data_IF_430636240038
#
_entry.id   IF_430636240038
#
_cell.length_a   1.000
_cell.length_b   1.000
_cell.length_c   1.000
_cell.angle_alpha   90.00
_cell.angle_beta   90.00
_cell.angle_gamma   90.00
#
_symmetry.space_group_name_H-M   'P 1'
#
loop_
_entity.id
_entity.type
_entity.pdbx_description
1 polymer ?
#
# COMPACT_ATOMS: atom_id res chain seq x y z
N UNK A 1 -11.47 -21.23 26.25
CA UNK A 1 -10.90 -21.02 25.95
C UNK A 1 -11.14 -19.94 25.21
N UNK A 2 -11.34 -20.10 24.68
CA UNK A 2 -10.76 -19.29 24.17
C UNK A 2 -10.77 -18.89 23.52
N UNK A 3 -10.81 -18.62 23.76
CA UNK A 3 -11.27 -17.53 23.02
C UNK A 3 -10.29 -17.27 21.68
N UNK A 4 -9.67 -17.59 20.85
CA UNK A 4 -8.79 -16.78 20.01
C UNK A 4 -9.85 -16.59 19.06
N UNK A 5 -11.40 -16.62 19.36
CA UNK A 5 -12.36 -15.15 18.03
C UNK A 5 -12.05 -14.05 18.81
N UNK A 6 -11.44 -14.15 19.58
CA UNK A 6 -11.55 -12.38 20.06
C UNK A 6 -10.05 -11.13 19.29
N UNK A 7 -9.53 -11.93 18.55
CA UNK A 7 -8.62 -11.40 17.76
C UNK A 7 -9.07 -11.75 16.51
N UNK A 8 -9.83 -10.69 15.48
CA UNK A 8 -10.03 -10.31 14.08
C UNK A 8 -8.50 -10.66 13.70
N UNK A 9 -8.28 -11.10 12.90
CA UNK A 9 -7.28 -10.65 11.58
C UNK A 9 -6.90 -8.96 11.44
N UNK A 10 -5.66 -8.81 11.62
CA UNK A 10 -4.97 -7.42 11.30
C UNK A 10 -5.75 -7.10 9.74
N UNK A 11 -6.15 -5.88 9.75
CA UNK A 11 -6.47 -4.86 8.64
C UNK A 11 -5.08 -4.51 8.09
N UNK A 12 -4.76 -5.34 6.76
CA UNK A 12 -3.89 -4.38 5.88
C UNK A 12 -3.85 -3.58 4.83
N UNK A 13 -3.77 -2.17 5.07
CA UNK A 13 -3.74 -1.30 4.36
C UNK A 13 -2.49 -0.84 3.33
N UNK A 14 -3.01 -0.74 2.30
CA UNK A 14 -1.83 -0.79 1.03
C UNK A 14 -1.62 0.69 -0.17
N UNK A 15 -0.44 1.39 -0.13
CA UNK A 15 -1.00 2.35 -1.09
C UNK A 15 0.48 2.61 -1.35
N UNK A 16 0.46 3.24 -2.91
CA UNK A 16 1.54 3.79 -3.38
C UNK A 16 1.63 5.17 -3.34
N UNK A 17 3.44 5.18 -3.49
CA UNK A 17 3.77 6.58 -3.81
C UNK A 17 4.98 6.85 -4.50
N UNK A 18 4.84 7.72 -5.40
CA UNK A 18 5.81 7.55 -6.79
C UNK A 18 6.93 8.88 -5.72
N UNK A 19 7.26 9.05 -5.10
CA UNK A 19 7.94 10.00 -4.41
C UNK A 19 8.81 9.43 -3.17
N UNK A 20 9.88 9.76 -2.92
CA UNK A 20 10.68 8.90 -1.75
C UNK A 20 10.02 9.87 -0.60
N UNK A 21 10.30 11.11 -1.10
CA UNK A 21 9.77 12.16 0.27
C UNK A 21 8.62 12.33 0.21
N UNK A 22 7.62 11.84 -0.03
CA UNK A 22 6.03 11.62 0.03
C UNK A 22 6.38 10.10 0.74
N UNK A 23 6.65 8.97 0.70
CA UNK A 23 7.34 7.91 1.68
C UNK A 23 7.63 8.86 3.06
N UNK A 24 8.35 9.22 3.45
CA UNK A 24 8.95 9.72 4.33
C UNK A 24 8.13 10.96 5.20
N UNK A 25 7.14 11.80 4.59
CA UNK A 25 6.43 12.13 5.17
C UNK A 25 5.22 11.47 5.54
N UNK A 26 4.51 10.47 4.84
CA UNK A 26 3.55 9.63 5.34
C UNK A 26 3.65 8.82 6.15
N UNK A 27 4.89 8.14 6.94
CA UNK A 27 5.57 7.38 7.80
C UNK A 27 5.66 8.20 8.91
N UNK A 28 6.08 9.50 8.48
CA UNK A 28 5.99 10.57 10.31
C UNK A 28 4.92 10.82 10.72
N UNK A 29 3.57 11.11 9.55
CA UNK A 29 2.85 11.35 9.86
C UNK A 29 1.80 10.38 10.76
N UNK A 30 2.12 9.04 10.01
CA UNK A 30 1.50 8.14 10.78
C UNK A 30 2.05 7.41 12.53
N UNK A 31 3.41 7.79 12.32
CA UNK A 31 3.72 7.72 13.83
C UNK A 31 3.20 8.92 14.57
N UNK A 32 3.47 10.04 14.16
CA UNK A 32 2.46 11.10 14.49
C UNK A 32 1.05 10.73 15.41
N UNK A 33 0.24 9.74 14.60
CA UNK A 33 -0.81 9.61 14.97
C UNK A 33 -0.83 8.41 15.55
N UNK A 34 0.07 7.84 15.84
CA UNK A 34 -0.15 7.17 17.25
C UNK A 34 0.21 5.15 16.50
N UNK A 35 0.94 5.69 15.12
CA UNK A 35 1.33 4.09 14.53
C UNK A 35 2.59 4.00 15.38
N UNK A 36 3.22 2.16 15.47
CA UNK A 36 4.61 2.25 15.91
C UNK A 36 5.45 1.99 14.48
N UNK A 37 6.56 1.57 14.49
CA UNK A 37 7.36 0.97 13.85
C UNK A 37 6.81 -0.04 13.03
N UNK A 38 6.34 -1.00 13.84
CA UNK A 38 6.40 -2.46 13.84
C UNK A 38 4.92 -2.71 12.72
N UNK A 39 3.94 -1.30 12.77
CA UNK A 39 2.91 -1.49 11.95
C UNK A 39 2.99 -1.17 10.50
N UNK A 40 4.16 -0.24 10.35
CA UNK A 40 4.75 0.28 9.15
C UNK A 40 5.48 -0.75 8.32
N UNK A 41 5.54 -0.95 7.20
CA UNK A 41 6.39 -0.87 6.41
C UNK A 41 6.54 -0.20 4.72
N UNK A 42 7.80 0.01 4.43
CA UNK A 42 7.72 0.25 2.76
C UNK A 42 8.72 -0.23 2.27
N UNK A 43 8.15 -0.41 1.15
CA UNK A 43 8.65 -1.27 -0.08
C UNK A 43 9.41 -0.20 -1.29
N UNK A 44 10.93 -0.24 -1.90
CA UNK A 44 10.93 0.35 -2.88
C UNK A 44 11.91 -0.88 -3.44
N UNK A 45 12.12 -0.72 -4.87
CA UNK A 45 12.83 -1.05 -6.27
C UNK A 45 14.76 -1.00 -5.69
N UNK A 46 15.37 -1.69 -5.18
CA UNK A 46 16.58 -1.76 -5.32
C UNK A 46 17.07 -2.35 -5.93
N UNK A 47 18.43 -1.38 -6.57
CA UNK A 47 19.63 -2.04 -7.85
C UNK A 47 18.88 -2.01 -8.94
N UNK A 48 17.63 -1.20 -9.18
CA UNK A 48 17.61 -1.73 -10.83
C UNK A 48 16.24 -2.98 -10.52
N UNK A 49 15.88 -3.70 -9.61
CA UNK A 49 15.62 -5.27 -9.14
C UNK A 49 14.48 -4.67 -8.85
N UNK A 50 13.35 -5.09 -9.28
CA UNK A 50 12.00 -5.17 -8.65
C UNK A 50 11.27 -6.50 -8.54
N UNK A 51 11.46 -7.23 -7.04
CA UNK A 51 11.18 -8.78 -7.05
C UNK A 51 9.48 -8.88 -7.39
N UNK A 52 8.76 -9.56 -7.37
CA UNK A 52 7.71 -10.03 -7.94
C UNK A 52 6.94 -9.85 -6.16
N UNK A 53 6.20 -9.29 -6.30
CA UNK A 53 5.47 -8.84 -4.90
C UNK A 53 3.94 -9.35 -4.58
N UNK A 54 3.53 -10.18 -5.99
CA UNK A 54 2.13 -10.41 -6.04
C UNK A 54 2.18 -11.43 -4.72
N UNK A 55 2.88 -12.45 -5.10
CA UNK A 55 2.61 -14.14 -3.75
C UNK A 55 2.52 -13.29 -2.52
N UNK A 56 3.73 -12.34 -2.07
CA UNK A 56 4.20 -11.79 -0.89
C UNK A 56 2.35 -11.07 -0.03
N UNK A 57 1.60 -9.79 -1.61
CA UNK A 57 0.57 -9.50 -1.11
C UNK A 57 -0.46 -10.31 -0.73
N UNK A 58 -0.86 -11.28 -1.90
CA UNK A 58 -1.56 -12.09 -1.58
C UNK A 58 -1.54 -12.82 -0.05
N UNK A 59 -0.38 -13.49 0.23
CA UNK A 59 -0.31 -13.83 1.47
C UNK A 59 -0.74 -12.96 2.66
N UNK A 60 -0.46 -11.78 2.41
CA UNK A 60 -1.23 -10.64 3.32
C UNK A 60 -2.61 -10.41 2.93
N UNK A 61 -3.18 -11.25 2.68
CA UNK A 61 -4.49 -10.82 2.25
C UNK A 61 -5.27 -9.83 1.42
N UNK A 62 -4.15 -9.09 0.49
CA UNK A 62 -4.79 -8.22 -0.61
C UNK A 62 -4.90 -9.40 -1.92
N UNK A 63 -6.59 -8.29 -2.31
CA UNK A 63 -7.27 -9.19 -3.60
C UNK A 63 -6.18 -9.50 -4.77
N UNK A 64 -6.33 -10.80 -5.62
CA UNK A 64 -5.30 -11.04 -6.99
C UNK A 64 -5.16 -9.29 -7.92
N UNK A 65 -6.48 -9.08 -7.93
CA UNK A 65 -6.28 -8.06 -8.97
C UNK A 65 -5.61 -6.78 -8.63
N UNK A 66 -5.54 -6.43 -7.11
CA UNK A 66 -4.96 -5.43 -6.74
C UNK A 66 -3.47 -5.82 -6.14
N UNK A 67 -3.46 -7.09 -5.87
CA UNK A 67 -1.58 -7.19 -5.65
C UNK A 67 -1.26 -7.43 -7.35
N UNK A 68 -1.75 -7.93 -8.38
CA UNK A 68 -1.12 -7.52 -9.76
C UNK A 68 -0.68 -5.76 -9.80
N UNK A 69 -1.90 -5.07 -9.87
CA UNK A 69 -1.70 -3.53 -9.89
C UNK A 69 -0.90 -3.17 -8.86
N UNK A 70 -0.29 -3.31 -7.61
CA UNK A 70 0.80 -3.13 -6.67
C UNK A 70 2.22 -3.20 -7.18
N UNK A 71 2.45 -4.69 -7.39
CA UNK A 71 3.39 -5.49 -8.70
C UNK A 71 3.79 -4.37 -9.52
N UNK A 72 2.89 -4.37 -10.75
CA UNK A 72 3.39 -3.71 -11.97
C UNK A 72 3.83 -2.05 -11.39
N UNK A 73 3.24 -1.30 -10.51
CA UNK A 73 3.09 -0.34 -10.39
C UNK A 73 4.87 0.06 -9.32
N UNK A 74 4.92 -0.60 -8.84
CA UNK A 74 6.20 -1.27 -7.97
C UNK A 74 7.55 -1.38 -9.38
N UNK A 75 7.28 -2.15 -9.77
CA UNK A 75 7.98 -2.53 -10.94
C UNK A 75 8.17 -1.27 -12.09
N UNK A 76 7.48 -0.46 -11.44
CA UNK A 76 7.87 0.88 -12.34
C UNK A 76 7.92 1.76 -11.58
N UNK A 77 8.47 1.67 -10.69
CA UNK A 77 9.34 2.64 -9.54
C UNK A 77 8.47 3.04 -9.14
N UNK A 78 7.18 2.65 -8.60
CA UNK A 78 6.30 3.42 -7.48
C UNK A 78 6.96 2.62 -5.82
N UNK A 79 6.99 3.27 -4.71
CA UNK A 79 6.76 3.05 -3.60
C UNK A 79 5.56 2.38 -2.66
N UNK A 80 5.74 1.32 -2.33
CA UNK A 80 4.61 0.54 -1.77
C UNK A 80 4.37 0.72 0.02
N UNK A 81 3.67 1.50 0.46
CA UNK A 81 3.46 1.70 1.21
C UNK A 81 2.40 0.69 2.19
N UNK A 82 2.36 -0.04 3.48
CA UNK A 82 2.14 -0.93 4.14
C UNK A 82 1.99 -0.91 5.30
N UNK A 83 0.53 -0.66 5.89
CA UNK A 83 -0.39 -0.41 7.49
C UNK A 83 -0.50 -1.93 7.61
N UNK A 84 0.30 -2.31 8.85
CA UNK A 84 -0.59 -3.76 9.04
C UNK A 84 -1.16 -3.44 11.03
N UNK A 85 -2.84 -2.99 10.92
CA UNK A 85 -3.14 -2.40 12.28
C UNK A 85 -4.68 -3.17 12.69
N UNK A 86 -4.49 -2.58 14.12
CA UNK A 86 -6.20 -3.52 14.35
C UNK A 86 -7.29 -3.15 13.03
N UNK A 87 -8.34 -3.43 12.74
CA UNK A 87 -9.39 -3.04 12.00
C UNK A 87 -10.26 -2.34 12.42
N UNK A 88 -10.91 -1.43 11.84
CA UNK A 88 -11.86 -0.25 12.48
C UNK A 88 -11.53 1.02 12.66
N UNK A 89 -11.85 1.86 13.29
CA UNK A 89 -11.58 3.02 13.69
C UNK A 89 -9.80 3.26 13.52
N UNK A 90 -8.88 2.20 13.51
CA UNK A 90 -7.33 2.61 13.87
C UNK A 90 -7.14 2.61 12.26
N UNK A 91 -7.49 1.77 11.76
CA UNK A 91 -7.64 0.97 10.03
C UNK A 91 -8.13 2.32 9.57
N UNK A 92 -9.21 3.16 9.93
CA UNK A 92 -9.60 4.18 9.05
C UNK A 92 -8.93 5.33 9.21
N UNK A 93 -7.86 5.84 10.07
CA UNK A 93 -7.54 6.80 10.52
C UNK A 93 -6.15 6.60 9.78
N UNK A 94 -5.46 5.25 9.96
CA UNK A 94 -4.35 4.97 8.90
C UNK A 94 -4.35 5.44 7.73
N UNK A 95 -5.26 4.80 6.97
CA UNK A 95 -6.23 5.53 5.51
C UNK A 95 -6.02 6.70 5.53
N UNK A 96 -7.21 7.76 5.94
CA UNK A 96 -7.05 9.10 5.88
C UNK A 96 -5.94 9.87 6.00
N UNK A 97 -4.82 9.08 6.89
CA UNK A 97 -3.16 10.03 7.12
C UNK A 97 -3.08 9.39 5.39
N UNK A 98 -2.52 8.18 5.22
CA UNK A 98 -1.86 7.94 3.99
C UNK A 98 -2.41 8.77 3.09
N UNK A 99 -3.91 9.07 2.65
CA UNK A 99 -4.46 9.58 1.58
C UNK A 99 -3.69 11.07 1.63
N UNK A 100 -4.09 11.41 2.80
CA UNK A 100 -3.73 13.26 2.64
C UNK A 100 -2.46 13.19 2.34
N UNK A 101 -1.11 12.36 2.63
CA UNK A 101 0.01 12.00 2.43
C UNK A 101 0.32 11.80 0.71
N UNK A 102 -0.90 11.78 -0.58
CA UNK A 102 -0.76 11.61 -1.22
C UNK A 102 -0.63 9.87 -2.02
N UNK A 103 -0.81 8.96 -0.73
CA UNK A 103 -0.83 7.53 -1.03
C UNK A 103 -1.84 7.32 -2.19
N UNK A 104 -1.44 6.62 -2.96
CA UNK A 104 -3.19 5.80 -4.15
C UNK A 104 -3.07 5.46 -3.48
N UNK A 105 -4.28 4.71 -2.90
CA UNK A 105 -5.45 3.92 -2.59
C UNK A 105 -6.47 3.24 -3.12
N UNK A 106 -6.22 2.64 -3.99
CA UNK A 106 -7.80 2.61 -5.03
C UNK A 106 -8.28 1.53 -4.00
N UNK A 107 -9.66 2.26 -4.41
CA UNK A 107 -11.10 1.41 -4.58
C UNK A 107 -11.04 0.05 -5.10
N UNK A 108 -11.51 -0.78 -5.35
CA UNK A 108 -11.73 -1.79 -6.62
C UNK A 108 -12.26 -1.15 -7.90
N UNK A 109 -13.47 -0.26 -8.31
CA UNK A 109 -13.71 0.72 -9.33
C UNK A 109 -12.51 1.70 -9.40
N UNK A 110 -11.81 2.35 -8.77
CA UNK A 110 -10.45 3.05 -9.15
C UNK A 110 -9.28 2.28 -9.70
N UNK A 111 -9.15 1.10 -9.16
CA UNK A 111 -8.18 0.09 -9.83
C UNK A 111 -7.88 0.26 -11.19
N UNK A 112 -8.91 0.37 -12.04
CA UNK A 112 -9.21 -0.20 -12.94
C UNK A 112 -9.30 0.95 -14.01
N UNK A 113 -9.65 1.90 -13.73
CA UNK A 113 -9.74 3.69 -14.30
C UNK A 113 -7.95 3.51 -13.94
N UNK A 114 -7.26 3.99 -13.06
CA UNK A 114 -6.14 4.08 -12.79
C UNK A 114 -4.86 3.19 -13.85
N UNK A 115 -5.53 2.01 -13.52
CA UNK A 115 -4.50 1.10 -14.73
C UNK A 115 -4.68 1.54 -15.99
N UNK A 116 -6.01 1.78 -16.52
CA UNK A 116 -6.04 2.14 -18.42
C UNK A 116 -5.26 3.50 -17.98
N UNK A 117 -5.22 4.49 -17.31
CA UNK A 117 -4.46 5.79 -17.49
C UNK A 117 -3.14 5.57 -17.31
N UNK A 118 -2.20 4.52 -16.11
CA UNK A 118 -0.79 4.34 -16.54
C UNK A 118 -0.50 3.27 -17.40
N UNK A 119 -1.38 2.72 -18.15
CA UNK A 119 -0.98 1.93 -19.52
C UNK A 119 -0.74 3.10 -20.39
N UNK A 120 -2.26 3.89 -20.52
CA UNK A 120 -2.10 5.02 -21.82
C UNK A 120 -0.48 6.04 -21.46
N UNK A 121 -0.27 6.50 -20.47
CA UNK A 121 1.13 6.94 -20.07
C UNK A 121 2.28 6.18 -20.82
N UNK A 122 2.49 4.85 -20.52
CA UNK A 122 3.62 4.22 -20.99
C UNK A 122 3.77 4.44 -22.47
N UNK A 123 2.58 4.37 -23.13
CA UNK A 123 2.90 4.45 -24.59
C UNK A 123 3.24 5.31 -25.25
N UNK A 124 3.01 6.72 -24.26
CA UNK A 124 3.69 8.11 -24.39
C UNK A 124 4.78 8.42 -24.21
N UNK A 125 5.19 7.60 -23.28
CA UNK A 125 6.94 7.73 -23.15
C UNK A 125 7.16 7.01 -23.68
N UNK A 126 7.15 6.10 -24.80
CA UNK A 126 7.77 5.14 -26.01
C UNK A 126 8.26 5.86 -26.67
#
# INVERSE_FOLDING_TARGET
>A
MFTSKSNPAPAVLTGLLWDTFGVADAIAALVRGGFSEYEIDALGVLCGRAPDLTDLLLSMGVERERAIFYNDCFADGAMLLIVCTKPGRRARSALNIMRQHGCIVPAHKELYEYTATLASQRRKNR
#
